data_IF_985823061065
#
_entry.id   IF_985823061065
#
_cell.length_a   1.000
_cell.length_b   1.000
_cell.length_c   1.000
_cell.angle_alpha   90.00
_cell.angle_beta   90.00
_cell.angle_gamma   90.00
#
_symmetry.space_group_name_H-M   'P 1'
#
loop_
_entity.id
_entity.type
_entity.pdbx_description
1 polymer ?
#
# COMPACT_ATOMS: atom_id res chain seq x y z
N UNK A 1 -17.23 32.29 -19.06
CA UNK A 1 -15.74 31.88 -19.65
C UNK A 1 -15.32 30.90 -18.43
N UNK A 2 -15.82 29.08 -18.28
CA UNK A 2 -15.79 28.53 -17.67
C UNK A 2 -14.40 27.71 -18.59
N UNK A 3 -12.94 27.99 -17.61
CA UNK A 3 -11.43 27.84 -18.05
C UNK A 3 -11.76 25.64 -18.04
N UNK A 4 -11.75 25.82 -18.71
CA UNK A 4 -11.17 24.19 -19.09
C UNK A 4 -10.35 23.99 -18.22
N UNK A 5 -9.90 23.63 -17.11
CA UNK A 5 -9.06 22.95 -15.99
C UNK A 5 -8.41 21.71 -17.34
N UNK A 6 -7.32 22.10 -17.71
CA UNK A 6 -6.55 21.36 -18.38
C UNK A 6 -6.28 19.85 -18.11
N UNK A 7 -6.53 18.96 -18.89
CA UNK A 7 -7.32 17.40 -18.78
C UNK A 7 -5.68 16.60 -18.56
N UNK A 8 -4.87 16.96 -17.77
CA UNK A 8 -4.08 16.25 -17.16
C UNK A 8 -4.28 15.08 -17.01
N UNK A 9 -3.59 14.33 -18.26
CA UNK A 9 -3.88 13.13 -18.51
C UNK A 9 -4.05 12.12 -17.33
N UNK A 10 -4.66 11.61 -16.24
CA UNK A 10 -4.33 10.80 -15.10
C UNK A 10 -4.78 9.27 -15.69
N UNK A 11 -3.77 8.95 -15.36
CA UNK A 11 -3.62 7.46 -15.77
C UNK A 11 -4.49 6.50 -14.24
N UNK A 12 -6.17 6.54 -15.12
CA UNK A 12 -7.30 5.85 -14.21
C UNK A 12 -6.65 4.78 -14.15
N UNK A 13 -6.28 3.77 -14.65
CA UNK A 13 -5.60 2.28 -14.31
C UNK A 13 -4.90 2.49 -13.95
N UNK A 14 -4.02 3.42 -13.16
CA UNK A 14 -2.99 3.67 -12.50
C UNK A 14 -3.56 3.61 -11.08
N UNK A 15 -4.54 4.33 -10.62
CA UNK A 15 -4.69 4.99 -9.71
C UNK A 15 -5.48 3.83 -9.46
N UNK A 16 -6.09 3.38 -10.16
CA UNK A 16 -7.47 2.08 -9.95
C UNK A 16 -6.30 0.91 -8.94
N UNK A 17 -5.39 0.41 -9.81
CA UNK A 17 -4.49 -0.21 -9.54
C UNK A 17 -4.30 -0.15 -7.72
N UNK A 18 -3.58 0.73 -7.89
CA UNK A 18 -3.34 1.90 -6.25
C UNK A 18 -4.21 1.19 -5.59
N UNK A 19 -4.96 1.44 -5.93
CA UNK A 19 -6.82 1.15 -4.50
C UNK A 19 -6.86 -0.24 -4.59
N UNK A 20 -6.70 -1.00 -5.35
CA UNK A 20 -6.55 -2.16 -5.33
C UNK A 20 -5.47 -2.89 -4.73
N UNK A 21 -4.17 -2.12 -4.33
CA UNK A 21 -2.88 -2.48 -4.10
C UNK A 21 -3.15 -2.56 -2.30
N UNK A 22 -3.43 -0.94 -2.13
CA UNK A 22 -4.05 -0.47 -0.74
C UNK A 22 -4.84 -1.59 -0.46
N UNK A 23 -5.95 -1.74 -0.63
CA UNK A 23 -6.89 -2.78 0.31
C UNK A 23 -6.25 -4.11 0.29
N UNK A 24 -5.49 -4.58 -0.71
CA UNK A 24 -4.94 -6.07 -0.44
C UNK A 24 -3.72 -5.84 0.82
N UNK A 25 -2.96 -5.01 0.83
CA UNK A 25 -2.12 -4.12 2.12
C UNK A 25 -3.03 -4.18 3.18
N UNK A 26 -4.34 -3.30 3.05
CA UNK A 26 -5.22 -3.17 4.56
C UNK A 26 -5.25 -4.60 5.14
N UNK A 27 -5.75 -5.80 4.05
CA UNK A 27 -6.73 -7.12 4.16
C UNK A 27 -5.29 -7.89 4.39
N UNK A 28 -4.11 -7.92 4.72
CA UNK A 28 -2.73 -8.43 4.87
C UNK A 28 -2.73 -8.57 6.17
N UNK A 29 -2.59 -7.04 6.40
CA UNK A 29 -2.26 -5.66 8.18
C UNK A 29 -3.47 -6.62 8.98
N UNK A 30 -4.80 -6.99 8.51
CA UNK A 30 -5.68 -7.50 9.49
C UNK A 30 -6.10 -8.06 10.68
N UNK A 31 -5.24 -9.59 10.55
CA UNK A 31 -5.38 -10.21 11.39
C UNK A 31 -4.32 -9.72 12.72
N UNK A 32 -3.15 -8.80 12.36
CA UNK A 32 -3.00 -7.83 13.32
C UNK A 32 -3.06 -6.96 13.93
N UNK A 33 -3.91 -6.08 13.51
CA UNK A 33 -4.74 -5.03 13.98
C UNK A 33 -5.87 -5.82 14.61
N UNK A 34 -6.47 -6.82 14.26
CA UNK A 34 -7.60 -7.42 15.70
C UNK A 34 -6.70 -7.81 16.27
N UNK A 35 -5.12 -7.78 16.60
CA UNK A 35 -5.05 -8.79 17.62
C UNK A 35 -4.86 -10.35 17.99
N UNK A 36 -5.67 -10.81 16.28
CA UNK A 36 -5.05 -12.11 16.60
C UNK A 36 -4.06 -12.96 16.36
N UNK A 37 -2.99 -12.25 16.02
CA UNK A 37 -0.98 -13.07 15.55
C UNK A 37 -1.23 -13.19 17.09
N UNK A 38 -1.12 -11.98 18.01
CA UNK A 38 -0.79 -12.46 19.79
C UNK A 38 -1.53 -13.10 20.31
N UNK A 39 -2.14 -13.97 20.02
CA UNK A 39 -3.49 -14.86 20.85
C UNK A 39 -3.08 -16.04 20.85
N UNK A 40 -2.76 -16.77 21.72
CA UNK A 40 -1.81 -18.24 22.22
C UNK A 40 -2.74 -18.99 21.46
N UNK A 41 -1.77 -19.79 20.68
CA UNK A 41 -2.54 -21.40 19.61
C UNK A 41 -3.42 -22.08 20.27
N UNK A 42 -3.52 -22.02 21.59
CA UNK A 42 -4.64 -22.84 22.28
C UNK A 42 -5.84 -22.55 22.60
N UNK A 43 -5.73 -20.88 22.55
CA UNK A 43 -7.10 -19.65 23.01
C UNK A 43 -7.53 -19.96 21.57
N UNK A 44 -7.03 -19.58 20.15
CA UNK A 44 -7.71 -19.65 19.32
C UNK A 44 -8.15 -21.07 18.66
N UNK A 45 -7.45 -22.15 18.86
CA UNK A 45 -8.54 -23.29 18.96
C UNK A 45 -9.38 -23.76 19.41
N UNK A 46 -9.53 -23.13 20.77
CA UNK A 46 -10.67 -23.21 21.92
C UNK A 46 -12.02 -22.50 20.94
N UNK A 47 -11.58 -21.07 19.90
CA UNK A 47 -13.06 -20.82 19.50
C UNK A 47 -13.57 -21.47 19.07
N UNK A 48 -15.15 -20.95 18.85
CA UNK A 48 -16.42 -21.50 17.82
C UNK A 48 -15.78 -21.66 16.25
N UNK A 49 -15.07 -20.10 15.83
CA UNK A 49 -14.95 -19.84 14.61
C UNK A 49 -13.64 -20.71 14.30
N UNK A 50 -12.81 -20.75 15.02
CA UNK A 50 -11.04 -21.60 14.68
C UNK A 50 -11.19 -22.49 13.05
N UNK A 51 -12.59 -23.10 12.64
CA UNK A 51 -12.43 -23.72 11.89
C UNK A 51 -12.25 -22.94 10.31
N UNK A 52 -13.37 -21.90 10.43
CA UNK A 52 -13.18 -20.80 8.95
C UNK A 52 -11.98 -19.98 9.41
N UNK A 53 -11.61 -19.40 10.33
CA UNK A 53 -9.88 -18.98 10.61
C UNK A 53 -9.15 -19.78 10.24
N UNK A 54 -8.87 -21.04 10.06
CA UNK A 54 -8.08 -21.44 9.44
C UNK A 54 -7.80 -21.71 7.73
N UNK A 55 -9.19 -21.53 7.65
CA UNK A 55 -9.78 -21.64 5.94
C UNK A 55 -9.07 -19.94 5.55
N UNK A 56 -10.01 -18.90 6.23
CA UNK A 56 -9.72 -17.75 5.88
C UNK A 56 -8.11 -17.44 5.76
N UNK A 57 -7.14 -17.98 6.93
CA UNK A 57 -5.74 -17.97 7.35
C UNK A 57 -4.81 -18.07 5.83
N UNK A 58 -5.82 -19.75 5.56
CA UNK A 58 -4.83 -20.31 4.34
C UNK A 58 -5.08 -19.66 3.04
N UNK A 59 -6.70 -18.95 2.88
CA UNK A 59 -6.33 -17.83 1.65
C UNK A 59 -5.38 -16.69 1.81
N UNK A 60 -5.56 -15.84 3.26
CA UNK A 60 -4.75 -14.63 3.13
C UNK A 60 -3.29 -15.46 2.69
N UNK A 61 -2.85 -16.46 3.12
CA UNK A 61 -1.54 -16.81 2.68
C UNK A 61 -1.17 -17.18 1.70
N UNK A 62 -2.21 -17.55 0.89
CA UNK A 62 -1.91 -18.08 -0.51
C UNK A 62 -1.90 -16.82 -1.50
N UNK A 63 -3.03 -16.25 -1.62
CA UNK A 63 -3.54 -15.17 -2.22
C UNK A 63 -2.90 -13.35 -1.67
N UNK A 64 -2.97 -13.57 -0.76
CA UNK A 64 -2.28 -11.60 -0.55
C UNK A 64 -1.43 -11.67 0.69
N UNK A 65 -0.61 -12.96 1.24
CA UNK A 65 0.88 -12.47 1.71
C UNK A 65 1.74 -12.57 0.63
N UNK A 66 2.82 -11.27 0.86
CA UNK A 66 3.76 -11.32 -0.14
C UNK A 66 3.21 -10.45 -1.50
N UNK A 67 2.31 -10.76 -1.95
CA UNK A 67 1.83 -10.34 -3.91
C UNK A 67 1.72 -8.94 -3.60
N UNK A 68 1.09 -8.43 -2.72
CA UNK A 68 0.14 -7.37 -2.72
C UNK A 68 1.05 -6.07 -2.40
N UNK A 69 2.13 -6.50 -1.68
CA UNK A 69 2.97 -5.54 -1.46
C UNK A 69 4.16 -5.65 -2.47
N UNK A 70 4.30 -6.77 -3.39
CA UNK A 70 5.23 -6.29 -4.46
C UNK A 70 4.43 -5.56 -5.60
N UNK A 71 2.78 -5.41 -5.69
CA UNK A 71 2.39 -4.87 -7.31
C UNK A 71 2.30 -3.61 -6.20
N UNK A 72 1.97 -3.30 -5.14
CA UNK A 72 2.20 -1.37 -4.58
C UNK A 72 3.60 -1.54 -4.72
N UNK A 73 4.95 -1.68 -4.36
CA UNK A 73 5.97 -1.42 -5.16
C UNK A 73 6.18 -1.30 -5.92
N UNK A 74 6.05 -1.93 -7.26
CA UNK A 74 6.25 -1.69 -8.49
C UNK A 74 5.30 -0.68 -9.49
N UNK A 75 4.10 -0.45 -8.39
CA UNK A 75 3.29 0.65 -9.07
C UNK A 75 3.27 1.79 -8.86
N UNK A 76 4.18 2.05 -7.53
CA UNK A 76 4.70 3.26 -7.10
C UNK A 76 6.03 3.48 -7.83
N UNK A 77 6.55 2.42 -8.26
CA UNK A 77 7.73 2.74 -9.14
C UNK A 77 7.49 3.57 -10.87
N UNK A 78 6.58 2.68 -10.82
CA UNK A 78 5.84 3.09 -12.32
C UNK A 78 5.36 5.11 -11.94
N UNK A 79 4.69 5.03 -11.25
CA UNK A 79 3.79 6.64 -10.55
C UNK A 79 5.40 7.07 -10.62
N UNK A 80 6.70 6.48 -10.41
CA UNK A 80 7.47 7.95 -10.29
C UNK A 80 8.69 7.84 -11.60
N UNK A 81 8.22 6.58 -11.93
CA UNK A 81 8.89 7.16 -13.79
C UNK A 81 7.85 8.20 -14.47
N UNK A 82 6.49 7.81 -14.06
CA UNK A 82 6.09 9.06 -14.64
C UNK A 82 6.37 10.16 -14.52
N UNK A 83 6.50 10.55 -13.02
CA UNK A 83 6.63 12.06 -12.61
C UNK A 83 7.90 12.48 -13.01
N UNK A 84 9.16 11.60 -13.51
CA UNK A 84 10.62 11.81 -13.74
C UNK A 84 10.51 12.40 -15.04
N UNK A 85 9.78 11.22 -15.83
CA UNK A 85 9.03 11.72 -17.25
C UNK A 85 8.80 13.17 -17.87
N UNK A 86 7.61 13.06 -16.96
CA UNK A 86 7.03 14.25 -16.95
C UNK A 86 8.37 16.48 -16.46
N UNK A 87 9.32 15.11 -15.51
CA UNK A 87 10.27 16.31 -14.88
C UNK A 87 10.97 16.39 -16.25
N UNK A 88 11.65 15.97 -17.25
CA UNK A 88 12.47 15.68 -18.19
C UNK A 88 11.92 16.74 -19.25
N UNK A 89 10.43 16.51 -19.64
CA UNK A 89 9.89 17.42 -20.75
C UNK A 89 9.89 18.64 -20.94
N UNK A 90 9.20 19.16 -19.33
CA UNK A 90 8.99 20.26 -18.72
C UNK A 90 10.08 21.24 -18.42
N UNK A 91 11.36 20.80 -18.69
CA UNK A 91 12.41 21.47 -18.02
C UNK A 91 12.51 22.49 -16.31
N UNK A 92 11.49 21.78 -16.08
CA UNK A 92 11.41 22.67 -14.64
C UNK A 92 11.10 21.61 -13.25
N UNK A 93 11.62 21.42 -11.91
CA UNK A 93 11.34 21.53 -10.93
C UNK A 93 10.38 20.01 -11.15
N UNK A 94 10.06 19.18 -11.25
CA UNK A 94 9.78 17.72 -11.25
C UNK A 94 10.72 16.56 -10.17
N UNK A 95 11.70 17.08 -10.40
CA UNK A 95 12.51 16.53 -9.34
C UNK A 95 13.06 16.85 -8.01
N UNK A 96 12.39 18.51 -7.71
CA UNK A 96 12.16 18.54 -6.19
C UNK A 96 10.89 18.54 -6.00
N UNK A 97 9.93 18.10 -6.59
CA UNK A 97 8.51 17.34 -6.09
C UNK A 97 9.17 16.40 -6.22
N UNK A 98 9.80 15.28 -6.06
CA UNK A 98 10.52 14.11 -6.32
C UNK A 98 10.50 13.80 -5.22
N UNK A 99 11.98 13.82 -4.85
CA UNK A 99 12.75 14.17 -3.61
C UNK A 99 11.42 14.87 -2.21
N UNK A 100 10.39 15.60 -2.46
CA UNK A 100 9.84 16.21 -1.39
C UNK A 100 8.76 15.12 -1.08
N UNK A 101 8.34 14.49 -1.99
CA UNK A 101 7.44 13.02 -2.13
C UNK A 101 7.97 12.11 -1.56
N UNK A 102 9.40 11.43 -1.80
CA UNK A 102 9.85 10.44 -0.96
C UNK A 102 10.79 10.72 0.47
N UNK A 103 11.01 11.92 0.72
CA UNK A 103 11.39 12.45 2.21
C UNK A 103 9.84 12.03 3.10
N UNK A 104 8.91 13.06 2.47
CA UNK A 104 7.49 12.77 3.38
C UNK A 104 7.35 11.43 3.82
N UNK A 105 7.41 10.31 2.55
CA UNK A 105 7.40 8.77 2.67
C UNK A 105 7.68 8.28 3.62
N UNK A 106 9.07 8.59 3.90
CA UNK A 106 10.67 7.87 4.01
C UNK A 106 10.21 8.12 5.96
N UNK A 107 9.90 9.67 6.28
CA UNK A 107 9.85 10.16 7.30
C UNK A 107 8.37 9.64 7.94
N UNK A 108 7.09 9.26 7.30
CA UNK A 108 6.52 8.41 7.70
C UNK A 108 6.24 6.89 7.95
N UNK A 109 7.52 5.97 7.38
CA UNK A 109 7.67 4.99 7.46
C UNK A 109 8.70 4.98 8.46
N UNK A 110 9.43 5.67 8.67
CA UNK A 110 10.64 5.73 10.08
C UNK A 110 9.81 6.06 11.02
N UNK A 111 8.77 7.04 11.14
CA UNK A 111 7.80 7.34 12.39
C UNK A 111 7.19 6.34 12.74
N UNK A 112 6.61 5.62 11.70
CA UNK A 112 5.86 3.88 12.10
C UNK A 112 6.65 3.20 12.42
N UNK A 113 7.75 2.87 11.95
CA UNK A 113 8.45 1.87 12.36
C UNK A 113 9.20 1.91 14.50
N UNK A 114 9.19 3.05 14.76
CA UNK A 114 9.95 3.63 15.82
C UNK A 114 8.83 3.90 16.38
N UNK A 115 8.09 4.39 16.16
CA UNK A 115 6.92 5.03 17.22
C UNK A 115 5.87 4.43 17.49
N UNK A 116 5.13 3.31 16.49
CA UNK A 116 3.84 3.07 16.34
C UNK A 116 3.91 1.42 16.64
N UNK A 117 4.61 0.66 15.88
CA UNK A 117 4.78 -0.56 16.24
C UNK A 117 5.68 -1.49 14.77
N UNK A 118 6.71 -2.32 15.07
CA UNK A 118 7.40 -3.13 14.24
C UNK A 118 6.52 -3.99 13.26
N UNK A 119 5.43 -3.58 12.50
CA UNK A 119 4.88 -3.92 11.43
C UNK A 119 4.45 -3.23 10.19
#
# INVERSE_FOLDING_TARGET
MISAAGTKERYIILDFLRGIALLGICLANFPEFALYTFLPAEVTAAMPTAGVDKIVKYFQYVFIDGKFYTLFSLLFGIGFSIILSNAVKNNKSGLRIFYRRMIILLLIGLFHLLCLWAG
#
